data_IF_245110780522
#
_entry.id   IF_245110780522
#
_cell.length_a   1.000
_cell.length_b   1.000
_cell.length_c   1.000
_cell.angle_alpha   90.00
_cell.angle_beta   90.00
_cell.angle_gamma   90.00
#
_symmetry.space_group_name_H-M   'P 1'
#
loop_
_entity.id
_entity.type
_entity.pdbx_description
1 polymer ?
#
# COMPACT_ATOMS: atom_id res chain seq x y z
N UNK A 1 -64.42 -36.86 15.94
CA UNK A 1 -62.51 -37.12 15.17
C UNK A 1 -62.27 -35.42 15.39
N UNK A 2 -61.48 -35.81 15.79
CA UNK A 2 -59.75 -34.48 15.96
C UNK A 2 -59.63 -34.07 14.70
N UNK A 3 -59.58 -32.78 14.36
CA UNK A 3 -59.30 -32.40 13.41
C UNK A 3 -57.51 -31.58 13.58
N UNK A 4 -56.40 -32.29 13.04
CA UNK A 4 -55.35 -31.79 13.27
C UNK A 4 -54.79 -30.96 12.42
N UNK A 5 -54.36 -29.68 12.64
CA UNK A 5 -53.74 -28.67 11.91
C UNK A 5 -52.89 -28.27 12.05
N UNK A 6 -52.01 -28.75 10.85
CA UNK A 6 -50.36 -28.87 10.35
C UNK A 6 -49.93 -27.31 10.07
N UNK A 7 -49.64 -26.57 10.83
CA UNK A 7 -48.67 -24.88 10.59
C UNK A 7 -47.84 -25.60 10.08
N UNK A 8 -47.73 -25.38 8.36
CA UNK A 8 -46.69 -25.64 7.49
C UNK A 8 -45.44 -24.00 7.86
N UNK A 9 -44.55 -24.44 8.63
CA UNK A 9 -43.96 -23.69 8.81
C UNK A 9 -42.53 -22.64 7.96
N UNK A 10 -42.93 -21.93 6.59
CA UNK A 10 -42.53 -21.96 5.94
C UNK A 10 -40.83 -21.05 6.34
N UNK A 11 -40.00 -21.41 6.20
CA UNK A 11 -38.60 -20.69 6.76
C UNK A 11 -38.06 -19.94 5.10
N UNK A 12 -38.29 -19.06 5.05
CA UNK A 12 -38.06 -17.96 3.86
C UNK A 12 -36.75 -17.88 4.34
N UNK A 13 -35.73 -18.46 3.51
CA UNK A 13 -34.03 -17.98 4.05
C UNK A 13 -33.82 -16.97 2.83
N UNK A 14 -34.20 -15.43 3.55
CA UNK A 14 -33.36 -14.92 2.86
C UNK A 14 -32.54 -14.64 2.53
N UNK A 15 -31.98 -15.48 1.23
CA UNK A 15 -30.25 -15.07 0.61
C UNK A 15 -30.03 -13.57 0.43
N UNK A 16 -29.76 -12.24 1.35
CA UNK A 16 -29.09 -11.56 0.76
C UNK A 16 -27.96 -11.75 -0.40
N UNK A 17 -28.32 -11.25 -1.93
CA UNK A 17 -26.89 -11.02 -2.54
C UNK A 17 -26.11 -9.81 -2.13
N UNK A 18 -24.86 -10.06 -1.75
CA UNK A 18 -24.16 -9.07 -0.71
C UNK A 18 -23.16 -8.68 -2.40
N UNK A 19 -23.74 -7.21 -2.20
CA UNK A 19 -23.14 -6.66 -3.58
C UNK A 19 -21.66 -6.44 -2.95
N UNK A 20 -20.76 -5.83 -3.97
CA UNK A 20 -19.54 -5.54 -3.59
C UNK A 20 -19.66 -4.11 -3.02
N UNK A 21 -18.88 -4.48 -1.70
CA UNK A 21 -18.55 -3.75 -0.97
C UNK A 21 -17.48 -2.76 -1.28
N UNK A 22 -17.94 -0.94 -1.56
CA UNK A 22 -16.76 -0.19 -2.24
C UNK A 22 -15.73 -0.01 -0.98
N UNK A 23 -14.25 -0.24 -1.11
CA UNK A 23 -13.47 0.37 -0.35
C UNK A 23 -12.54 1.47 -0.85
N UNK A 24 -11.53 2.07 -0.17
CA UNK A 24 -10.43 2.69 -0.66
C UNK A 24 -9.04 1.83 -0.10
N UNK A 25 -7.56 2.27 -0.76
CA UNK A 25 -7.16 2.00 -0.13
C UNK A 25 -6.40 1.40 0.80
N UNK A 26 -6.54 2.67 1.83
CA UNK A 26 -6.38 3.08 3.48
C UNK A 26 -7.44 1.93 3.86
N UNK A 27 -8.41 1.53 3.44
CA UNK A 27 -9.34 0.76 4.37
C UNK A 27 -8.56 -0.84 4.39
N UNK A 28 -7.34 -0.89 3.62
CA UNK A 28 -6.55 -2.49 3.61
C UNK A 28 -5.34 -2.56 4.90
N UNK A 29 -5.46 -0.93 5.19
CA UNK A 29 -4.43 -0.89 6.29
C UNK A 29 -4.95 -1.88 7.62
N UNK A 30 -4.02 -2.41 8.12
CA UNK A 30 -4.07 -2.79 9.81
C UNK A 30 -4.69 -1.57 10.62
N UNK A 31 -5.28 -2.31 11.73
CA UNK A 31 -5.48 -0.94 12.97
C UNK A 31 -3.80 -0.79 12.98
N UNK A 32 -3.86 0.55 13.04
CA UNK A 32 -2.13 1.10 13.78
C UNK A 32 -2.78 1.79 14.96
N UNK A 33 -1.44 1.99 16.06
CA UNK A 33 -1.85 2.73 17.25
C UNK A 33 -1.62 3.78 16.99
N UNK A 34 -2.08 4.49 17.67
CA UNK A 34 -2.13 6.30 17.26
C UNK A 34 -0.53 6.27 18.20
N UNK A 35 0.34 7.10 17.81
CA UNK A 35 1.68 7.59 18.96
C UNK A 35 1.69 8.66 18.39
N UNK A 36 2.70 9.62 19.75
CA UNK A 36 2.89 11.18 19.50
C UNK A 36 3.74 11.15 17.90
N UNK A 37 3.97 11.77 17.38
CA UNK A 37 4.73 12.23 16.61
C UNK A 37 5.70 13.96 16.70
N UNK A 38 6.55 13.73 17.37
CA UNK A 38 7.37 15.05 17.37
C UNK A 38 7.82 15.81 16.44
N UNK A 39 7.90 15.26 14.97
CA UNK A 39 8.09 15.68 13.99
C UNK A 39 7.27 16.53 13.77
N UNK A 40 5.94 16.61 13.56
CA UNK A 40 4.56 17.35 13.51
C UNK A 40 5.09 18.97 14.16
N UNK A 41 6.24 19.00 15.52
CA UNK A 41 6.15 20.43 15.80
C UNK A 41 7.54 21.06 14.81
N UNK A 42 8.34 20.85 14.38
CA UNK A 42 9.17 21.01 13.35
C UNK A 42 8.52 22.10 12.84
N UNK A 43 8.96 23.34 12.17
CA UNK A 43 9.09 24.12 11.35
C UNK A 43 9.65 23.09 10.01
N UNK A 44 9.45 23.59 8.93
CA UNK A 44 10.04 23.41 7.67
C UNK A 44 11.50 23.37 7.63
N UNK A 45 11.96 24.75 8.35
CA UNK A 45 13.34 24.75 8.24
C UNK A 45 14.14 23.86 9.14
N UNK A 46 13.47 23.50 10.27
CA UNK A 46 14.13 22.34 11.29
C UNK A 46 14.20 21.01 10.82
N UNK A 47 12.96 20.68 10.19
CA UNK A 47 12.85 19.31 9.69
C UNK A 47 14.25 19.27 8.12
N UNK A 48 14.15 20.40 7.65
CA UNK A 48 15.17 20.39 6.52
C UNK A 48 16.46 20.22 7.47
N UNK A 49 16.98 21.35 8.52
CA UNK A 49 18.34 20.78 8.73
C UNK A 49 18.65 19.87 8.96
N UNK A 50 17.60 19.08 9.83
CA UNK A 50 17.74 17.66 10.68
C UNK A 50 17.40 16.73 9.70
N UNK A 51 16.99 16.84 8.24
CA UNK A 51 17.19 15.63 7.17
C UNK A 51 18.47 15.75 6.60
N UNK A 52 19.32 16.91 6.37
CA UNK A 52 20.77 17.42 6.22
C UNK A 52 21.36 16.58 7.07
N UNK A 53 21.50 16.90 8.27
CA UNK A 53 22.67 16.04 9.40
C UNK A 53 21.95 14.39 9.03
N UNK A 54 20.78 13.99 9.10
CA UNK A 54 20.96 12.08 9.06
C UNK A 54 21.15 12.06 7.80
N UNK A 55 20.73 12.55 6.93
CA UNK A 55 21.33 12.25 5.22
C UNK A 55 23.27 11.83 5.13
N UNK A 56 24.03 12.92 5.68
CA UNK A 56 24.82 13.18 5.62
C UNK A 56 25.50 12.00 6.59
N UNK A 57 24.70 11.94 7.92
CA UNK A 57 25.57 11.09 9.05
C UNK A 57 25.74 9.23 8.75
N UNK A 58 24.60 9.20 7.45
CA UNK A 58 24.10 7.88 7.21
C UNK A 58 24.79 7.72 5.75
N UNK A 59 25.46 8.37 5.24
CA UNK A 59 26.12 8.61 3.72
C UNK A 59 27.76 7.27 4.10
N UNK A 60 28.20 6.45 2.61
CA UNK A 60 29.74 6.14 3.24
C UNK A 60 30.46 7.58 3.09
N UNK A 61 31.22 7.67 4.09
CA UNK A 61 32.15 8.71 4.35
C UNK A 61 33.08 9.17 2.66
N UNK A 62 33.48 7.83 2.15
CA UNK A 62 34.00 8.10 0.54
C UNK A 62 33.10 8.63 -0.03
N UNK A 63 31.74 8.68 -0.39
CA UNK A 63 30.91 9.62 -0.68
C UNK A 63 30.28 10.99 0.09
N UNK A 64 31.26 11.32 0.53
CA UNK A 64 30.76 12.54 1.54
C UNK A 64 31.55 13.97 1.16
N UNK A 65 31.25 14.89 0.12
CA UNK A 65 32.42 15.55 -0.61
C UNK A 65 32.28 17.04 0.46
N UNK A 66 33.33 18.10 0.19
CA UNK A 66 33.51 19.22 0.57
C UNK A 66 31.61 19.61 1.34
N UNK A 67 31.27 20.29 -0.22
CA UNK A 67 30.21 20.98 0.30
C UNK A 67 28.67 20.93 0.71
N UNK A 68 28.95 18.91 1.22
CA UNK A 68 28.07 18.23 2.39
C UNK A 68 28.36 18.43 3.60
N UNK A 69 29.98 18.13 3.33
CA UNK A 69 30.27 18.56 5.03
C UNK A 69 30.04 20.11 5.14
N UNK A 70 29.92 21.18 4.33
CA UNK A 70 29.56 22.78 4.41
C UNK A 70 27.91 22.73 5.39
N UNK A 71 27.25 22.15 4.37
CA UNK A 71 26.09 22.23 4.51
C UNK A 71 25.61 21.42 5.56
N UNK A 72 26.28 20.37 6.35
CA UNK A 72 25.99 19.91 7.21
C UNK A 72 26.28 20.70 8.77
N UNK A 73 27.58 21.78 8.50
CA UNK A 73 28.07 22.29 9.67
C UNK A 73 27.20 23.51 9.82
N UNK A 74 26.03 24.00 8.45
CA UNK A 74 25.45 25.04 8.24
C UNK A 74 24.33 24.41 9.00
N UNK A 75 23.39 23.58 8.80
CA UNK A 75 21.93 22.68 9.17
C UNK A 75 22.43 22.38 10.71
N UNK A 76 23.58 21.68 11.63
CA UNK A 76 24.16 21.37 12.34
C UNK A 76 24.14 23.09 13.97
N UNK A 77 24.22 24.05 12.71
CA UNK A 77 24.53 25.52 13.67
C UNK A 77 23.20 26.28 13.84
N UNK A 78 22.40 25.76 12.88
CA UNK A 78 20.72 26.53 12.48
C UNK A 78 19.93 25.63 13.66
N UNK A 79 20.39 24.32 13.82
CA UNK A 79 19.67 23.44 15.27
C UNK A 79 19.79 24.08 16.65
N UNK A 80 21.22 24.16 16.69
CA UNK A 80 21.71 24.50 17.82
C UNK A 80 21.05 25.90 17.92
N UNK A 81 21.22 26.88 17.36
CA UNK A 81 20.48 28.48 17.42
C UNK A 81 19.15 28.00 17.85
N UNK A 82 18.06 27.27 17.54
CA UNK A 82 17.12 27.25 17.48
C UNK A 82 16.91 25.63 19.01
N UNK A 83 17.93 25.06 19.66
CA UNK A 83 17.33 24.79 20.44
C UNK A 83 17.20 23.32 20.32
N UNK A 84 16.90 22.41 18.98
CA UNK A 84 16.66 21.33 18.99
C UNK A 84 17.71 20.31 19.44
N UNK A 85 17.08 19.10 19.91
CA UNK A 85 17.80 17.97 20.48
C UNK A 85 17.31 16.87 19.46
N UNK A 86 19.07 17.24 18.90
CA UNK A 86 18.87 16.66 17.30
C UNK A 86 18.81 14.77 17.75
N UNK A 87 19.74 14.79 19.14
CA UNK A 87 19.52 12.90 19.56
C UNK A 87 18.44 12.95 19.71
N UNK A 88 17.62 13.50 20.40
CA UNK A 88 16.37 13.01 20.76
C UNK A 88 15.46 12.83 19.63
N UNK A 89 15.47 13.78 18.30
CA UNK A 89 14.42 13.78 17.37
C UNK A 89 15.31 12.36 16.17
N UNK A 90 16.57 11.89 16.29
CA UNK A 90 17.15 10.98 15.93
C UNK A 90 17.07 9.44 16.17
N UNK A 91 16.56 9.11 17.97
CA UNK A 91 16.13 8.51 18.57
C UNK A 91 14.73 8.09 17.78
N UNK A 92 14.04 9.27 17.61
CA UNK A 92 12.53 9.19 17.71
C UNK A 92 12.03 8.78 15.77
N UNK A 93 13.00 9.21 15.16
CA UNK A 93 13.07 8.79 13.54
C UNK A 93 13.65 7.03 13.70
N UNK A 94 14.15 6.56 14.29
CA UNK A 94 14.18 5.46 14.39
C UNK A 94 12.83 4.64 15.16
N UNK A 95 12.84 5.29 16.02
CA UNK A 95 11.10 4.91 16.65
C UNK A 95 10.14 4.59 15.90
N UNK A 96 9.86 5.94 14.87
CA UNK A 96 8.65 5.49 13.88
C UNK A 96 8.90 5.11 12.95
N UNK A 97 10.06 4.85 12.29
CA UNK A 97 10.38 3.62 11.04
C UNK A 97 10.21 2.08 11.53
N UNK A 98 10.51 1.99 12.67
CA UNK A 98 10.25 0.61 13.58
C UNK A 98 8.73 0.35 13.26
N UNK A 99 7.82 1.51 13.86
CA UNK A 99 6.56 1.46 14.12
C UNK A 99 6.07 1.50 12.57
N UNK A 100 6.21 2.08 11.71
CA UNK A 100 5.90 1.95 10.08
C UNK A 100 6.33 1.10 9.37
N UNK A 101 7.41 0.30 9.74
CA UNK A 101 7.35 -0.85 9.50
C UNK A 101 6.78 -2.34 9.34
N UNK A 102 6.69 -1.73 10.88
CA UNK A 102 5.08 -2.95 11.04
C UNK A 102 4.14 -2.81 10.20
N UNK A 103 3.86 -1.39 10.69
CA UNK A 103 2.63 -0.90 10.46
C UNK A 103 2.23 -1.56 8.93
N UNK A 104 3.16 -1.86 7.88
CA UNK A 104 3.21 -1.44 6.14
C UNK A 104 2.52 -3.25 6.18
N UNK A 105 2.65 -3.63 7.29
CA UNK A 105 2.81 -5.16 6.96
C UNK A 105 1.13 -6.00 8.20
N UNK A 106 0.76 -5.10 8.71
CA UNK A 106 -0.52 -4.79 8.97
C UNK A 106 -1.72 -4.84 8.03
N UNK A 107 -2.87 -6.23 7.85
CA UNK A 107 -3.50 -5.98 7.16
C UNK A 107 -5.36 -6.26 8.28
N UNK A 108 -6.11 -5.34 7.38
CA UNK A 108 -7.39 -5.24 7.81
C UNK A 108 -8.35 -6.16 7.59
N UNK A 109 -7.83 -7.54 8.78
CA UNK A 109 -8.61 -8.95 8.84
C UNK A 109 -10.44 -8.66 8.60
N UNK A 110 -11.10 -7.88 8.49
CA UNK A 110 -12.43 -7.22 8.49
C UNK A 110 -12.97 -7.91 7.14
N UNK A 111 -11.96 -7.59 6.45
CA UNK A 111 -11.88 -7.78 4.79
C UNK A 111 -11.61 -9.11 4.08
N UNK A 112 -11.51 -9.59 5.02
CA UNK A 112 -10.68 -10.98 4.35
C UNK A 112 -12.13 -11.79 4.39
N UNK A 113 -11.76 -12.31 3.02
CA UNK A 113 -12.98 -13.15 2.30
C UNK A 113 -14.06 -12.06 1.86
N UNK A 114 -14.00 -10.90 2.15
CA UNK A 114 -15.25 -10.32 1.59
C UNK A 114 -15.29 -9.55 -0.40
N UNK A 115 -16.44 -9.70 -0.21
CA UNK A 115 -16.98 -9.13 -1.93
C UNK A 115 -16.58 -7.66 -1.82
N UNK A 116 -15.50 -7.07 -2.74
CA UNK A 116 -15.11 -5.91 -2.85
C UNK A 116 -15.06 -5.21 -3.91
N UNK A 117 -15.11 -3.83 -4.26
CA UNK A 117 -14.92 -2.86 -5.17
C UNK A 117 -13.98 -2.11 -4.90
N UNK A 118 -13.05 -2.00 -6.03
CA UNK A 118 -11.82 -1.13 -5.46
C UNK A 118 -10.95 -0.73 -7.16
N UNK A 119 -10.78 0.57 -6.61
CA UNK A 119 -9.81 1.17 -8.22
C UNK A 119 -8.78 1.49 -7.68
N UNK A 120 -7.82 1.47 -9.32
CA UNK A 120 -6.16 1.88 -9.14
C UNK A 120 -5.73 1.30 -10.02
N UNK A 121 -4.26 0.58 -10.34
CA UNK A 121 -3.66 0.69 -11.28
C UNK A 121 -3.36 -1.14 -11.37
N UNK A 122 -3.67 -1.18 -12.59
CA UNK A 122 -2.71 -2.85 -13.01
C UNK A 122 -1.08 -2.81 -13.00
N UNK A 123 -0.53 -4.00 -12.77
CA UNK A 123 0.99 -4.04 -13.05
C UNK A 123 1.04 -5.42 -13.88
N UNK A 124 0.90 -5.38 -15.28
CA UNK A 124 1.04 -6.93 -15.58
C UNK A 124 2.44 -7.42 -15.49
N UNK A 125 1.98 -8.53 -15.31
CA UNK A 125 3.29 -9.69 -14.57
C UNK A 125 3.80 -10.40 -16.31
N UNK A 126 2.34 -10.26 -17.66
CA UNK A 126 2.95 -10.65 -18.23
C UNK A 126 1.79 -10.11 -19.39
N UNK A 127 2.01 -9.69 -20.50
CA UNK A 127 1.37 -9.38 -21.57
C UNK A 127 0.85 -10.33 -22.42
N UNK A 128 -0.22 -10.65 -22.84
CA UNK A 128 -0.43 -11.64 -23.98
C UNK A 128 -1.26 -11.31 -24.72
N UNK A 129 -1.04 -10.85 -26.13
CA UNK A 129 -1.84 -10.14 -27.10
C UNK A 129 -2.53 -8.94 -26.72
N UNK A 130 -2.04 -7.78 -25.64
CA UNK A 130 -2.69 -6.86 -24.85
C UNK A 130 -3.93 -7.44 -24.10
N UNK A 131 -3.76 -8.35 -23.13
CA UNK A 131 -4.14 -8.93 -22.34
C UNK A 131 -3.71 -9.50 -21.09
N UNK A 132 -4.05 -8.85 -20.49
CA UNK A 132 -3.66 -9.68 -18.40
C UNK A 132 -4.61 -10.40 -17.80
N UNK A 133 -4.19 -11.55 -17.40
CA UNK A 133 -5.28 -12.69 -16.33
C UNK A 133 -4.48 -12.47 -15.16
N UNK A 134 -3.05 -12.32 -15.06
CA UNK A 134 -2.94 -12.42 -13.34
C UNK A 134 -1.47 -10.75 -13.75
N UNK A 135 -1.69 -10.13 -12.24
CA UNK A 135 -0.92 -8.71 -12.55
C UNK A 135 -0.31 -8.02 -10.77
N UNK A 136 -0.04 -7.38 -10.69
CA UNK A 136 -0.21 -6.71 -9.18
C UNK A 136 -0.93 -5.52 -9.27
N UNK A 137 -2.01 -5.15 -8.23
CA UNK A 137 -2.91 -4.15 -8.25
C UNK A 137 -2.07 -3.06 -7.38
N UNK A 138 -2.05 -1.82 -7.27
CA UNK A 138 -1.43 -1.05 -6.91
C UNK A 138 -2.62 0.67 -6.83
N UNK A 139 -2.01 1.52 -5.79
CA UNK A 139 -2.75 2.71 -5.57
C UNK A 139 -2.33 3.82 -6.48
N UNK A 140 -1.34 3.94 -7.18
CA UNK A 140 -0.96 4.68 -7.86
C UNK A 140 0.52 4.40 -9.19
N UNK A 141 0.07 5.52 -10.12
CA UNK A 141 0.92 4.85 -11.47
C UNK A 141 2.49 4.82 -10.91
N UNK A 142 3.24 4.23 -11.45
CA UNK A 142 4.41 4.72 -11.37
C UNK A 142 5.24 3.75 -9.66
N UNK A 143 4.63 2.74 -8.93
CA UNK A 143 4.30 2.22 -8.41
C UNK A 143 5.23 0.93 -8.54
N UNK A 144 6.48 0.61 -7.71
CA UNK A 144 7.67 0.00 -8.16
C UNK A 144 8.49 0.07 -9.40
N UNK A 145 8.46 1.21 -9.60
CA UNK A 145 9.58 1.53 -10.79
C UNK A 145 10.43 2.93 -10.40
N UNK A 146 10.07 3.35 -9.73
CA UNK A 146 11.44 4.18 -9.07
C UNK A 146 10.61 5.22 -7.58
N UNK A 147 11.37 4.67 -6.68
CA UNK A 147 11.13 5.21 -5.35
C UNK A 147 10.16 4.37 -4.47
N UNK A 148 10.18 4.19 -2.91
CA UNK A 148 10.36 2.50 -2.61
C UNK A 148 8.49 1.91 -3.30
N UNK A 149 8.79 0.37 -3.13
CA UNK A 149 7.57 -0.43 -3.34
C UNK A 149 6.48 0.26 -2.69
N UNK A 150 5.34 0.20 -3.11
CA UNK A 150 4.10 0.94 -1.68
C UNK A 150 4.45 -1.13 -0.90
N UNK A 151 3.72 -0.20 0.77
CA UNK A 151 3.18 -1.44 1.85
C UNK A 151 2.94 -2.63 1.47
N UNK A 152 3.26 -3.90 2.05
CA UNK A 152 2.88 -4.76 1.61
C UNK A 152 1.53 -5.39 1.55
N UNK A 153 0.93 -4.32 2.53
CA UNK A 153 -0.71 -4.12 2.97
C UNK A 153 -1.40 -3.15 1.53
N UNK A 154 -0.38 -2.77 0.92
CA UNK A 154 -1.01 -1.60 -0.23
C UNK A 154 -0.90 -2.20 -1.85
N UNK A 155 -0.35 -3.85 -1.51
CA UNK A 155 -0.37 -4.50 -3.20
C UNK A 155 -1.06 -5.80 -3.09
N UNK A 156 -2.48 -5.77 -4.25
CA UNK A 156 -2.78 -6.83 -4.18
C UNK A 156 -2.30 -7.78 -5.32
N UNK A 157 -2.23 -9.10 -5.05
CA UNK A 157 -1.78 -10.07 -6.99
C UNK A 157 -3.46 -10.74 -7.16
N UNK A 158 -3.84 -9.78 -8.19
CA UNK A 158 -5.07 -10.25 -8.73
C UNK A 158 -5.16 -11.13 -9.79
N UNK A 159 -5.76 -12.54 -9.48
CA UNK A 159 -6.33 -12.94 -10.48
C UNK A 159 -7.72 -13.49 -11.02
N UNK A 160 -7.72 -13.07 -12.44
CA UNK A 160 -9.07 -13.28 -13.32
C UNK A 160 -9.15 -14.56 -14.27
N UNK A 161 -10.50 -14.97 -13.82
CA UNK A 161 -11.06 -16.76 -15.00
C UNK A 161 -10.52 -16.11 -16.26
N UNK A 162 -10.58 -14.83 -16.42
CA UNK A 162 -11.28 -14.16 -17.93
C UNK A 162 -9.72 -13.32 -18.27
N UNK A 163 -8.98 -13.32 -19.89
CA UNK A 163 -8.31 -12.09 -19.71
C UNK A 163 -8.72 -11.47 -20.04
N UNK A 164 -8.44 -9.95 -19.90
CA UNK A 164 -8.76 -8.53 -19.72
C UNK A 164 -7.67 -7.50 -20.87
N UNK A 165 -8.26 -6.95 -21.52
CA UNK A 165 -7.53 -6.37 -22.69
C UNK A 165 -7.23 -5.36 -21.85
N UNK A 166 -5.97 -4.45 -22.07
CA UNK A 166 -5.69 -3.54 -21.52
C UNK A 166 -4.71 -2.90 -22.85
N UNK A 167 -4.77 -1.31 -22.75
CA UNK A 167 -3.91 -0.71 -23.88
C UNK A 167 -2.08 -0.79 -23.36
N UNK A 168 -1.92 -0.89 -22.16
CA UNK A 168 -0.85 -1.08 -21.61
C UNK A 168 -0.41 -1.79 -20.52
N UNK A 169 0.76 -1.54 -19.52
CA UNK A 169 0.78 -2.16 -18.41
C UNK A 169 0.59 -1.91 -17.23
N UNK A 170 0.11 -0.52 -17.46
CA UNK A 170 -0.34 0.37 -16.31
C UNK A 170 -1.80 0.69 -16.43
N UNK A 171 -2.44 -0.16 -16.79
CA UNK A 171 -3.96 0.70 -16.86
C UNK A 171 -4.61 0.29 -15.58
N UNK A 172 -5.03 1.82 -15.76
CA UNK A 172 -6.32 2.72 -14.77
C UNK A 172 -7.55 1.54 -14.78
N UNK A 173 -7.98 0.43 -13.47
CA UNK A 173 -9.34 -0.39 -13.42
C UNK A 173 -9.84 -0.48 -12.29
N UNK A 174 -11.27 -0.96 -12.34
CA UNK A 174 -11.73 -1.18 -11.33
C UNK A 174 -12.38 -2.75 -11.49
N UNK A 175 -11.71 -3.02 -10.17
CA UNK A 175 -12.04 -4.49 -10.06
C UNK A 175 -13.23 -4.55 -9.06
N UNK A 176 -13.69 -5.67 -9.07
CA UNK A 176 -15.13 -6.31 -8.53
C UNK A 176 -14.39 -7.77 -7.91
N UNK A 177 -14.53 -8.15 -6.62
CA UNK A 177 -14.36 -9.89 -6.28
C UNK A 177 -13.85 -10.11 -5.42
N UNK A 178 -13.60 -11.51 -4.65
CA UNK A 178 -13.10 -11.54 -3.59
C UNK A 178 -11.37 -10.99 -3.16
N UNK A 179 -11.91 -10.68 -2.21
CA UNK A 179 -10.23 -10.23 -1.29
C UNK A 179 -9.66 -10.92 -0.22
N UNK A 180 -8.39 -11.61 -0.35
CA UNK A 180 -8.12 -12.75 0.39
C UNK A 180 -6.90 -11.88 1.16
N UNK A 181 -6.30 -12.09 2.35
CA UNK A 181 -5.51 -12.00 2.99
C UNK A 181 -4.75 -13.47 2.98
N UNK A 182 -3.95 -13.32 1.78
CA UNK A 182 -2.48 -14.44 1.83
C UNK A 182 -1.68 -13.32 1.05
N UNK A 183 -0.52 -13.74 1.68
CA UNK A 183 0.89 -13.28 0.91
C UNK A 183 1.13 -13.86 -0.66
N UNK A 184 1.78 -13.15 -1.10
CA UNK A 184 2.51 -13.72 -2.41
C UNK A 184 3.46 -12.82 -2.32
N UNK A 185 4.73 -13.88 -3.52
CA UNK A 185 5.90 -13.07 -3.84
C UNK A 185 5.86 -13.30 -5.43
N UNK A 186 5.81 -11.94 -5.86
CA UNK A 186 6.07 -12.47 -7.87
C UNK A 186 6.62 -11.41 -7.93
N UNK A 187 7.66 -11.90 -9.11
CA UNK A 187 8.45 -11.49 -10.09
C UNK A 187 8.19 -10.80 -11.27
N UNK A 188 8.39 -9.18 -10.65
CA UNK A 188 7.91 -8.50 -11.76
C UNK A 188 8.89 -8.28 -12.45
N UNK A 189 8.59 -7.77 -14.09
CA UNK A 189 9.42 -7.77 -15.17
C UNK A 189 9.50 -6.00 -15.58
N UNK A 190 10.54 -5.42 -14.95
CA UNK A 190 10.16 -4.01 -15.29
C UNK A 190 11.49 -4.01 -16.60
N UNK A 191 11.56 -2.31 -16.55
CA UNK A 191 12.59 -1.96 -18.21
C UNK A 191 14.22 -1.65 -17.47
N UNK A 192 14.32 -1.46 -16.22
CA UNK A 192 16.03 -1.56 -15.77
C UNK A 192 16.18 -3.23 -14.53
N UNK A 193 14.82 -4.26 -14.79
CA UNK A 193 15.61 -5.20 -14.32
C UNK A 193 14.54 -5.97 -13.51
N UNK A 194 14.59 -6.87 -13.00
CA UNK A 194 13.48 -8.02 -12.09
C UNK A 194 13.30 -7.70 -10.77
N UNK A 195 12.16 -7.62 -10.25
CA UNK A 195 12.09 -7.25 -8.89
C UNK A 195 11.06 -8.04 -8.50
N UNK A 196 11.54 -8.56 -6.98
CA UNK A 196 10.94 -9.68 -6.52
C UNK A 196 9.75 -8.95 -5.53
N UNK A 197 8.52 -8.73 -5.91
CA UNK A 197 7.45 -7.89 -5.33
C UNK A 197 6.43 -8.80 -4.35
N UNK A 198 6.60 -8.57 -2.97
CA UNK A 198 5.60 -9.09 -1.84
C UNK A 198 3.91 -8.03 -1.94
N UNK A 199 3.30 -9.13 -1.96
CA UNK A 199 1.28 -8.64 -1.80
C UNK A 199 1.24 -9.00 -0.57
N UNK A 200 0.63 -8.60 0.09
CA UNK A 200 -0.43 -9.15 1.21
C UNK A 200 -1.37 -9.75 1.04
N UNK A 201 -2.10 -9.10 -0.04
CA UNK A 201 -3.31 -9.60 -0.86
C UNK A 201 -3.69 -10.49 -1.35
N UNK A 202 -4.07 -11.42 -2.01
CA UNK A 202 -5.03 -11.88 -3.47
C UNK A 202 -6.33 -11.46 -3.58
N UNK A 203 -6.66 -11.33 -4.46
CA UNK A 203 -7.72 -10.94 -5.13
C UNK A 203 -8.19 -11.59 -6.22
N UNK A 204 -9.52 -12.15 -6.05
CA UNK A 204 -9.89 -13.03 -7.15
C UNK A 204 -11.43 -12.30 -7.82
N UNK A 205 -10.78 -12.05 -9.23
CA UNK A 205 -11.79 -10.43 -9.44
C UNK A 205 -12.78 -12.08 -10.01
N UNK A 206 -14.19 -11.44 -10.45
CA UNK A 206 -15.32 -11.50 -10.85
C UNK A 206 -15.66 -10.90 -11.93
N UNK A 207 -15.19 -9.03 -11.75
CA UNK A 207 -15.47 -8.50 -13.10
C UNK A 207 -13.93 -7.64 -12.65
N UNK A 208 -13.62 -7.10 -13.92
CA UNK A 208 -12.35 -5.85 -13.99
C UNK A 208 -12.98 -5.44 -14.98
N UNK A 209 -12.80 -3.81 -14.93
CA UNK A 209 -13.21 -3.09 -15.91
C UNK A 209 -12.54 -1.51 -15.73
N UNK A 210 -12.10 -1.14 -16.74
CA UNK A 210 -11.15 0.11 -17.15
C UNK A 210 -12.10 1.34 -16.08
N UNK A 211 -10.79 2.49 -15.64
CA UNK A 211 -11.52 3.39 -14.86
C UNK A 211 -12.32 4.18 -15.34
N UNK A 212 -13.60 4.73 -14.86
CA UNK A 212 -14.58 5.70 -15.82
C UNK A 212 -13.89 7.00 -14.74
N UNK A 213 -13.76 8.04 -15.97
CA UNK A 213 -13.46 9.40 -15.20
C UNK A 213 -14.84 10.17 -15.11
N UNK A 214 -15.45 10.32 -14.00
CA UNK A 214 -16.41 11.06 -13.65
C UNK A 214 -16.31 12.35 -13.87
#
# INVERSE_FOLDING_TARGET
MKKILIILCFCISIVYAQGYQAINWEDLEGKVEAYDDPFEKLSEDQMYNLSVLYEVQQMDASQVDKYLLEDMAEAKQSLEKDKIDVKYYFDQAERIAKKREKESKLTNSTLNNKKVKLSGFSLALGLNEGKIQEFLFVPYIGACIHSPAPPLNQILYVKSLKPVKVDDRFEPLTIKGTLQIKKNKNKLFLTDGEDEVESAYTFLADEIKPYEYE
#
